data_IF_072718135079
#
_entry.id   IF_072718135079
#
_cell.length_a   1.000
_cell.length_b   1.000
_cell.length_c   1.000
_cell.angle_alpha   90.00
_cell.angle_beta   90.00
_cell.angle_gamma   90.00
#
_symmetry.space_group_name_H-M   'P 1'
#
loop_
_entity.id
_entity.type
_entity.pdbx_description
1 polymer ?
#
# COMPACT_ATOMS: atom_id res chain seq x y z
N UNK A 1 -23.11 21.02 -33.04
CA UNK A 1 -21.43 21.64 -33.03
C UNK A 1 -21.60 23.45 -32.04
N UNK A 2 -20.85 23.05 -31.28
CA UNK A 2 -19.78 24.43 -30.87
C UNK A 2 -19.28 24.38 -29.79
N UNK A 3 -18.17 24.46 -30.08
CA UNK A 3 -17.19 23.42 -28.89
C UNK A 3 -16.77 24.76 -27.66
N UNK A 4 -16.60 24.52 -26.76
CA UNK A 4 -16.28 25.54 -25.56
C UNK A 4 -14.86 24.46 -24.93
N UNK A 5 -13.70 25.31 -24.57
CA UNK A 5 -12.97 24.74 -23.57
C UNK A 5 -11.62 25.52 -24.21
N UNK A 6 -10.89 26.36 -24.23
CA UNK A 6 -10.43 27.81 -23.66
C UNK A 6 -9.32 26.82 -23.08
N UNK A 7 -7.70 27.28 -23.66
CA UNK A 7 -6.74 28.11 -22.86
C UNK A 7 -5.78 27.02 -22.61
N UNK A 8 -4.97 26.50 -23.56
CA UNK A 8 -3.64 25.65 -23.33
C UNK A 8 -2.28 26.77 -23.70
N UNK A 9 -2.57 27.70 -22.24
CA UNK A 9 -1.14 27.77 -21.77
C UNK A 9 -0.01 27.25 -20.96
N UNK A 10 0.84 27.51 -20.90
CA UNK A 10 1.78 28.08 -21.32
C UNK A 10 3.64 27.13 -21.54
N UNK A 11 4.64 27.68 -22.37
CA UNK A 11 5.74 27.41 -21.78
C UNK A 11 6.60 26.18 -21.49
N UNK A 12 7.16 25.79 -22.90
CA UNK A 12 8.62 25.18 -23.09
C UNK A 12 9.30 26.18 -22.68
N UNK A 13 10.47 25.24 -22.03
CA UNK A 13 11.67 26.46 -21.47
C UNK A 13 11.99 26.23 -20.19
N UNK A 14 13.47 25.29 -20.53
CA UNK A 14 14.43 25.09 -19.67
C UNK A 14 15.09 23.84 -19.28
N UNK A 15 16.56 24.00 -19.93
CA UNK A 15 17.40 23.04 -20.39
C UNK A 15 17.96 21.89 -18.97
N UNK A 16 17.68 20.65 -18.82
CA UNK A 16 18.86 20.30 -17.98
C UNK A 16 20.01 20.13 -18.07
N UNK A 17 21.04 21.37 -17.05
CA UNK A 17 22.07 21.05 -16.67
C UNK A 17 22.66 20.30 -15.60
N UNK A 18 22.62 18.53 -15.84
CA UNK A 18 23.16 17.84 -14.92
C UNK A 18 24.46 18.04 -14.05
N UNK A 19 24.58 18.32 -13.21
CA UNK A 19 25.80 18.64 -12.31
C UNK A 19 26.21 17.58 -11.80
N UNK A 20 27.02 16.92 -12.71
CA UNK A 20 27.91 15.81 -11.86
C UNK A 20 29.34 16.84 -10.36
N UNK A 21 28.39 16.03 -9.40
CA UNK A 21 29.60 16.09 -8.29
C UNK A 21 30.20 14.64 -7.99
N UNK A 22 31.51 14.60 -8.22
CA UNK A 22 32.17 13.17 -8.50
C UNK A 22 32.98 13.65 -6.39
N UNK A 23 32.50 13.29 -5.41
CA UNK A 23 32.91 13.51 -4.41
C UNK A 23 33.84 11.75 -4.12
N UNK A 24 35.05 11.47 -4.75
CA UNK A 24 35.67 10.38 -4.52
C UNK A 24 36.25 9.80 -3.08
N UNK A 25 35.62 9.05 -2.23
CA UNK A 25 36.42 8.35 -1.45
C UNK A 25 34.79 8.63 -0.20
N UNK A 26 33.68 7.80 -0.54
CA UNK A 26 33.30 7.37 0.88
C UNK A 26 32.89 6.32 0.78
N UNK A 27 33.07 5.04 1.89
CA UNK A 27 31.97 3.51 2.00
C UNK A 27 31.20 3.77 1.87
N UNK A 28 30.25 2.78 1.51
CA UNK A 28 28.89 2.71 1.27
C UNK A 28 28.05 2.23 2.77
N UNK A 29 27.50 3.51 3.84
CA UNK A 29 26.90 3.49 4.89
C UNK A 29 25.46 2.84 4.23
N UNK A 30 25.54 1.72 4.43
CA UNK A 30 23.88 1.22 4.13
C UNK A 30 22.88 1.97 5.56
N UNK A 31 22.43 2.86 4.45
CA UNK A 31 21.10 3.56 5.32
C UNK A 31 20.37 3.27 5.08
N UNK A 32 19.25 2.37 5.89
CA UNK A 32 18.31 1.49 5.36
C UNK A 32 17.29 2.68 5.08
N UNK A 33 17.25 3.31 4.10
CA UNK A 33 16.33 4.12 3.78
C UNK A 33 15.04 3.26 3.36
N UNK A 34 14.13 3.62 4.38
CA UNK A 34 12.86 2.60 3.79
C UNK A 34 12.21 3.17 2.75
N UNK A 35 12.33 2.34 1.64
CA UNK A 35 11.76 2.27 0.50
C UNK A 35 10.59 2.02 0.54
N UNK A 36 9.77 3.83 0.00
CA UNK A 36 8.81 3.77 -0.63
C UNK A 36 8.47 2.91 -1.79
N UNK A 37 7.53 1.61 -1.15
CA UNK A 37 6.87 0.60 -1.57
C UNK A 37 5.56 1.62 -2.58
N UNK A 38 5.36 2.12 -3.30
CA UNK A 38 4.29 2.41 -4.26
C UNK A 38 3.89 1.41 -4.72
N UNK A 39 2.43 1.01 -4.96
CA UNK A 39 2.15 0.07 -5.02
C UNK A 39 1.74 -0.17 -6.56
N UNK A 40 2.04 -1.27 -7.42
CA UNK A 40 2.08 -1.49 -8.98
C UNK A 40 0.94 -0.53 -9.48
N UNK A 41 -0.09 -1.36 -9.17
CA UNK A 41 -1.56 -0.98 -9.70
C UNK A 41 -2.09 -0.80 -8.30
N UNK A 42 -3.52 -0.53 -8.77
CA UNK A 42 -4.69 -0.21 -7.84
C UNK A 42 -5.71 -1.00 -8.33
N UNK A 43 -5.95 -2.21 -7.34
CA UNK A 43 -6.97 -3.00 -7.52
C UNK A 43 -8.33 -2.83 -6.85
N UNK A 44 -9.25 -2.20 -7.64
CA UNK A 44 -10.56 -1.41 -7.33
C UNK A 44 -11.30 -2.73 -7.18
N UNK A 45 -12.14 -3.35 -5.68
CA UNK A 45 -13.12 -4.09 -5.79
C UNK A 45 -14.04 -2.77 -5.21
N UNK A 46 -15.78 -3.20 -5.62
CA UNK A 46 -16.98 -2.82 -4.72
C UNK A 46 -16.46 -2.90 -3.17
N UNK A 47 -17.37 -2.65 -2.32
CA UNK A 47 -17.57 -2.91 -1.11
C UNK A 47 -18.01 -4.27 -0.85
N UNK A 48 -17.62 -4.77 0.54
CA UNK A 48 -17.79 -5.95 0.38
C UNK A 48 -17.87 -6.52 2.18
N UNK A 49 -18.71 -7.69 2.38
CA UNK A 49 -18.39 -8.37 4.05
C UNK A 49 -17.44 -9.08 3.91
N UNK A 50 -16.10 -8.06 4.99
CA UNK A 50 -15.54 -9.83 5.10
C UNK A 50 -15.70 -10.50 6.67
N UNK A 51 -15.72 -11.74 7.05
CA UNK A 51 -15.81 -12.38 8.07
C UNK A 51 -14.73 -13.31 8.46
N UNK A 52 -13.53 -12.91 9.25
CA UNK A 52 -12.94 -13.84 9.56
C UNK A 52 -13.06 -14.68 10.83
N UNK A 53 -13.33 -15.86 10.79
CA UNK A 53 -13.54 -17.01 12.01
C UNK A 53 -12.23 -17.63 11.93
N UNK A 54 -11.55 -17.44 13.15
CA UNK A 54 -10.49 -17.86 13.90
C UNK A 54 -10.83 -19.02 14.86
N UNK A 55 -9.71 -19.61 14.85
CA UNK A 55 -9.63 -21.44 15.48
C UNK A 55 -8.92 -21.05 16.89
N UNK A 56 -9.20 -20.79 17.87
CA UNK A 56 -8.26 -20.90 19.42
C UNK A 56 -8.30 -22.08 19.95
N UNK A 57 -7.87 -23.22 19.39
CA UNK A 57 -8.12 -24.43 19.70
C UNK A 57 -6.95 -24.51 20.39
N UNK A 58 -6.77 -25.95 21.50
CA UNK A 58 -5.17 -26.41 21.94
C UNK A 58 -4.62 -26.60 20.47
N UNK A 59 -4.75 -27.28 19.59
CA UNK A 59 -4.02 -27.74 18.67
C UNK A 59 -3.08 -26.62 17.53
N UNK A 60 -3.99 -25.32 17.88
CA UNK A 60 -2.96 -24.19 17.21
C UNK A 60 -2.21 -23.31 18.38
N UNK A 61 -2.17 -23.72 19.76
CA UNK A 61 -1.40 -23.14 20.53
C UNK A 61 -0.01 -22.46 20.32
N UNK A 62 0.96 -23.32 19.41
CA UNK A 62 1.75 -22.24 18.74
C UNK A 62 2.10 -22.36 17.54
N UNK A 63 0.89 -21.91 16.54
CA UNK A 63 0.74 -21.51 15.11
C UNK A 63 -0.49 -20.44 15.28
N UNK A 64 -1.40 -20.05 16.56
CA UNK A 64 -2.29 -18.83 16.52
C UNK A 64 -1.55 -17.63 16.07
N UNK A 65 -0.45 -17.38 16.64
CA UNK A 65 -0.09 -16.40 15.74
C UNK A 65 0.24 -15.97 14.89
N UNK A 66 0.59 -17.17 13.94
CA UNK A 66 0.89 -16.88 12.28
C UNK A 66 -0.76 -16.65 11.77
N UNK A 67 -1.60 -17.27 12.25
CA UNK A 67 -3.29 -17.19 11.63
C UNK A 67 -3.66 -15.22 12.20
N UNK A 68 -3.28 -14.91 12.92
CA UNK A 68 -3.36 -13.46 13.25
C UNK A 68 -2.46 -12.72 12.32
N UNK A 69 -1.56 -13.15 12.22
CA UNK A 69 -0.24 -12.15 11.22
C UNK A 69 -1.29 -12.38 9.60
N UNK A 70 -1.70 -13.57 9.32
CA UNK A 70 -2.75 -13.89 8.18
C UNK A 70 -3.70 -12.80 8.27
N UNK A 71 -4.32 -12.69 8.92
CA UNK A 71 -4.99 -11.55 9.05
C UNK A 71 -4.84 -9.75 8.93
N UNK A 72 -3.61 -9.94 9.62
CA UNK A 72 -2.60 -8.35 9.73
C UNK A 72 -2.56 -7.84 8.41
N UNK A 73 -1.93 -9.01 7.61
CA UNK A 73 -1.73 -9.28 6.27
C UNK A 73 -2.25 -8.60 5.11
N UNK A 74 -3.70 -9.18 5.37
CA UNK A 74 -4.72 -9.29 4.07
C UNK A 74 -5.88 -7.58 4.92
N UNK A 75 -5.96 -7.40 6.01
CA UNK A 75 -6.65 -6.11 6.59
C UNK A 75 -5.67 -4.98 5.95
N UNK A 76 -4.19 -4.83 6.18
CA UNK A 76 -3.28 -4.12 5.83
C UNK A 76 -3.37 -4.08 4.01
N UNK A 77 -4.22 -4.79 3.26
CA UNK A 77 -4.28 -4.45 1.88
C UNK A 77 -6.17 -3.87 1.37
N UNK A 78 -6.90 -3.84 2.69
CA UNK A 78 -8.11 -3.48 2.42
C UNK A 78 -8.27 -2.33 2.58
N UNK A 79 -9.40 -1.68 2.27
CA UNK A 79 -9.50 -0.30 2.38
C UNK A 79 -11.15 -0.93 3.73
N UNK A 80 -11.24 -0.30 4.93
CA UNK A 80 -12.37 -0.67 5.87
C UNK A 80 -13.10 0.69 6.15
N UNK A 81 -14.53 0.34 5.73
CA UNK A 81 -14.97 1.51 6.11
C UNK A 81 -16.66 1.38 5.56
N UNK A 82 -17.91 2.24 6.41
CA UNK A 82 -18.75 1.78 6.35
C UNK A 82 -19.54 1.93 5.03
N UNK A 83 -18.74 2.50 4.18
CA UNK A 83 -18.83 2.49 2.57
C UNK A 83 -18.23 1.77 1.75
N UNK A 84 -17.40 0.68 2.39
CA UNK A 84 -16.89 0.33 1.50
C UNK A 84 -16.28 -1.52 2.08
N UNK A 85 -15.25 -1.99 2.81
CA UNK A 85 -14.82 -3.25 3.15
C UNK A 85 -15.66 -3.15 4.34
N UNK A 86 -16.66 -3.78 4.87
CA UNK A 86 -17.11 -4.21 6.04
C UNK A 86 -16.32 -5.58 6.77
N UNK A 87 -15.70 -5.40 8.18
CA UNK A 87 -15.31 -6.28 8.33
C UNK A 87 -15.09 -7.02 10.08
N UNK A 88 -15.79 -8.42 10.11
CA UNK A 88 -16.07 -9.08 11.17
C UNK A 88 -15.11 -10.14 11.61
N UNK A 89 -14.32 -10.18 12.84
CA UNK A 89 -13.59 -11.81 13.64
C UNK A 89 -14.66 -12.36 14.34
N UNK A 90 -14.48 -13.32 14.17
CA UNK A 90 -15.38 -14.16 15.68
C UNK A 90 -13.91 -15.40 16.01
N UNK A 91 -13.75 -15.57 17.03
CA UNK A 91 -12.80 -16.53 17.70
C UNK A 91 -13.70 -17.67 18.15
N UNK A 92 -13.51 -18.39 17.38
CA UNK A 92 -13.74 -19.85 18.30
C UNK A 92 -12.76 -20.76 19.05
N UNK A 93 -13.35 -21.39 19.26
CA UNK A 93 -12.43 -22.25 20.81
C UNK A 93 -12.57 -23.47 20.62
#
# INVERSE_FOLDING_TARGET
>A
MKAICVLLAAFIGATNALKVIDNGLALPEIVHEEVEVKPRCVVKAPPLDLMFILDSSGSLKNKFQDEVDVIRRIIAHVTIGESATRVALVQYR
#
